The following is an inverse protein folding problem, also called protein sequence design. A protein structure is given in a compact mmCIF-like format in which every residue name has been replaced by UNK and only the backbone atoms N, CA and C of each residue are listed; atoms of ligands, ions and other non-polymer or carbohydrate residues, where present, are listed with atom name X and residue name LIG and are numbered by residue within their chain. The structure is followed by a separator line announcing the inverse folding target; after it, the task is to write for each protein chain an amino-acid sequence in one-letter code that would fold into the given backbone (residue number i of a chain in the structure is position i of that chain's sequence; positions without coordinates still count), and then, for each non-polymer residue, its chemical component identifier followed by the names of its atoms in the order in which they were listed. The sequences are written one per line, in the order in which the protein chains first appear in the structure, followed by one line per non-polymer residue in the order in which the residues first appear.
data_IF_492731292308
#
_entry.id   IF_492731292308
#
_cell.length_a   1.000
_cell.length_b   1.000
_cell.length_c   1.000
_cell.angle_alpha   90.00
_cell.angle_beta   90.00
_cell.angle_gamma   90.00
#
_symmetry.space_group_name_H-M   'P 1'
#
loop_
_entity.id
_entity.type
_entity.pdbx_description
1 polymer ?
#
# COMPACT_ATOMS: atom_id res chain seq x y z
N UNK A 1 12.54 -9.46 -16.76
CA UNK A 1 11.47 -9.24 -17.15
C UNK A 1 11.09 -8.11 -15.57
N UNK A 2 10.53 -7.06 -14.69
CA UNK A 2 10.42 -6.53 -13.86
C UNK A 2 9.70 -7.64 -12.82
N UNK A 3 10.25 -7.71 -11.69
CA UNK A 3 9.66 -8.98 -10.77
C UNK A 3 8.08 -8.49 -10.39
N UNK A 4 6.56 -8.92 -11.42
CA UNK A 4 5.36 -8.72 -10.30
C UNK A 4 5.60 -8.15 -9.13
N UNK A 5 4.65 -7.46 -8.91
CA UNK A 5 4.03 -6.67 -7.97
C UNK A 5 2.49 -6.83 -7.11
N UNK A 6 2.32 -7.61 -6.15
CA UNK A 6 0.95 -7.02 -6.14
C UNK A 6 0.54 -6.20 -4.75
N UNK A 7 -0.33 -5.62 -4.68
CA UNK A 7 -0.22 -4.84 -3.72
C UNK A 7 -1.77 -4.32 -3.01
N UNK A 8 -1.75 -4.54 -1.77
CA UNK A 8 -3.29 -4.58 -1.13
C UNK A 8 -3.32 -2.99 -0.61
N UNK A 9 -4.68 -2.67 0.56
CA UNK A 9 -4.70 -1.96 1.34
C UNK A 9 -4.12 -2.15 2.85
N UNK A 10 -3.96 -1.83 3.69
CA UNK A 10 -3.67 -1.94 4.92
C UNK A 10 -4.20 -0.89 6.45
N UNK A 11 -3.65 -1.76 7.13
CA UNK A 11 -4.37 -0.42 8.34
C UNK A 11 -2.60 -0.43 9.35
N UNK A 12 -2.43 1.05 9.23
CA UNK A 12 -1.58 1.51 10.23
C UNK A 12 -2.04 2.49 11.43
N UNK A 13 -1.75 2.13 12.32
CA UNK A 13 -1.87 2.87 13.49
C UNK A 13 -1.11 3.22 14.77
N UNK A 14 -0.86 4.42 15.19
CA UNK A 14 -0.35 4.88 16.56
C UNK A 14 -0.61 3.97 17.78
N UNK A 15 0.27 3.47 18.73
CA UNK A 15 -0.07 2.51 19.95
C UNK A 15 0.22 3.49 20.92
N UNK A 16 -0.05 3.76 22.12
CA UNK A 16 -0.15 4.12 23.76
C UNK A 16 1.39 3.29 23.89
N UNK A 17 2.56 3.78 24.17
CA UNK A 17 3.40 2.78 24.75
C UNK A 17 3.39 2.20 26.13
N UNK A 18 2.36 3.08 27.14
CA UNK A 18 2.18 2.20 28.26
C UNK A 18 1.33 1.33 28.23
N UNK A 19 0.37 1.21 27.52
CA UNK A 19 -0.70 0.46 27.48
C UNK A 19 -0.75 -0.64 25.91
N UNK A 20 -0.09 -0.03 25.28
CA UNK A 20 0.25 -1.50 23.96
C UNK A 20 -1.47 -1.07 23.16
N UNK A 21 -2.01 -0.21 23.43
CA UNK A 21 -3.70 0.01 22.63
C UNK A 21 -3.61 0.81 21.44
N UNK A 22 -3.93 0.53 20.64
CA UNK A 22 -4.24 1.74 19.69
C UNK A 22 -4.99 2.57 19.71
N UNK A 23 -4.29 4.20 19.52
CA UNK A 23 -4.48 5.50 19.75
C UNK A 23 -5.15 5.78 18.64
N UNK A 24 -4.30 6.08 17.28
CA UNK A 24 -4.96 6.83 16.25
C UNK A 24 -4.53 6.25 15.29
N UNK A 25 -5.80 5.91 14.18
CA UNK A 25 -5.35 5.36 12.89
C UNK A 25 -5.11 6.50 12.39
N UNK A 26 -4.10 5.88 11.31
CA UNK A 26 -3.29 6.93 10.61
C UNK A 26 -3.20 6.83 9.06
N UNK A 27 -4.32 6.30 8.46
CA UNK A 27 -5.15 6.46 6.85
C UNK A 27 -4.33 6.50 5.59
N UNK A 28 -4.23 7.90 5.04
CA UNK A 28 -3.26 8.63 4.21
C UNK A 28 -2.08 9.12 5.05
N UNK A 29 -1.59 9.08 5.91
CA UNK A 29 -0.60 9.43 6.31
C UNK A 29 0.23 8.72 6.86
N UNK A 30 0.39 7.24 6.58
CA UNK A 30 1.00 6.02 7.17
C UNK A 30 2.34 5.66 6.38
N UNK A 31 2.49 6.80 4.98
CA UNK A 31 3.63 6.51 4.20
C UNK A 31 5.11 7.21 4.53
N UNK A 32 5.15 8.16 5.63
CA UNK A 32 5.92 8.46 5.98
C UNK A 32 6.61 7.54 6.89
N UNK A 33 6.22 6.52 7.28
CA UNK A 33 6.79 5.09 8.27
C UNK A 33 7.29 4.13 7.03
N UNK A 34 7.45 3.92 5.74
CA UNK A 34 7.33 3.15 4.99
C UNK A 34 8.76 2.19 5.15
N UNK A 35 10.00 3.47 5.62
CA UNK A 35 10.81 2.94 5.52
C UNK A 35 11.12 1.59 6.41
N UNK A 36 11.22 2.46 8.08
CA UNK A 36 10.35 1.86 9.40
C UNK A 36 9.72 0.35 9.48
N UNK A 37 8.92 0.30 8.51
CA UNK A 37 8.22 -0.33 8.29
C UNK A 37 8.72 -2.18 7.34
N UNK A 38 8.76 -0.82 6.61
CA UNK A 38 9.51 -2.01 5.65
C UNK A 38 10.82 -2.78 6.46
N UNK A 39 11.80 -2.20 7.03
CA UNK A 39 12.61 -2.98 8.03
C UNK A 39 12.26 -3.99 8.67
N UNK A 40 10.91 -3.50 9.56
CA UNK A 40 10.36 -4.12 10.16
C UNK A 40 9.95 -5.64 9.65
N UNK A 41 9.35 -5.72 8.70
CA UNK A 41 8.84 -6.92 7.76
C UNK A 41 9.90 -7.53 7.44
N UNK A 42 11.23 -7.04 6.75
CA UNK A 42 12.23 -7.71 6.71
C UNK A 42 12.84 -8.38 8.00
N UNK A 43 13.30 -7.86 8.61
CA UNK A 43 13.42 -8.44 9.92
C UNK A 43 12.83 -9.74 11.39
N UNK A 44 11.75 -9.34 10.78
CA UNK A 44 10.51 -10.22 11.67
C UNK A 44 10.65 -12.03 11.58
N UNK A 45 11.06 -12.61 12.41
CA UNK A 45 10.97 -13.70 12.16
C UNK A 45 10.86 -14.81 13.52
N UNK A 46 9.60 -15.34 13.50
CA UNK A 46 9.35 -16.38 14.82
C UNK A 46 9.75 -18.14 14.26
N UNK A 47 9.53 -18.81 15.43
CA UNK A 47 9.87 -20.21 15.32
C UNK A 47 8.85 -21.01 14.57
N UNK A 48 7.84 -20.23 14.36
CA UNK A 48 6.55 -20.83 13.15
C UNK A 48 6.96 -19.85 11.61
N UNK A 49 7.54 -18.74 11.96
CA UNK A 49 7.62 -17.66 10.61
C UNK A 49 9.28 -17.11 10.58
N UNK A 50 10.46 -18.35 10.08
CA UNK A 50 11.26 -17.36 10.06
C UNK A 50 11.55 -16.89 8.88
N UNK A 51 10.63 -16.47 8.13
CA UNK A 51 11.03 -15.74 6.84
C UNK A 51 9.61 -15.25 6.41
N UNK A 52 9.93 -13.99 5.73
CA UNK A 52 8.32 -12.82 4.95
C UNK A 52 7.95 -13.70 3.49
N UNK A 53 8.70 -14.77 3.55
CA UNK A 53 8.29 -15.30 2.04
C UNK A 53 6.96 -16.33 2.06
N UNK A 54 6.04 -15.81 2.08
CA UNK A 54 4.67 -16.41 1.87
C UNK A 54 4.66 -17.54 1.56
N UNK A 55 5.32 -17.54 0.35
CA UNK A 55 5.10 -19.14 -0.42
C UNK A 55 5.23 -20.71 0.29
N UNK A 56 6.52 -20.21 1.76
CA UNK A 56 6.70 -20.87 2.96
C UNK A 56 5.29 -21.68 3.64
N UNK A 57 4.70 -20.88 3.08
CA UNK A 57 3.29 -21.42 4.33
C UNK A 57 1.89 -21.18 3.58
N UNK A 58 2.15 -20.91 2.55
CA UNK A 58 1.10 -21.42 1.33
C UNK A 58 0.62 -22.81 1.09
N UNK A 59 -0.79 -23.46 1.45
CA UNK A 59 -0.91 -24.67 1.90
C UNK A 59 -2.81 -24.85 1.68
N UNK A 60 -2.72 -25.61 0.27
CA UNK A 60 -4.32 -25.61 -0.40
C UNK A 60 -4.09 -27.74 -0.45
N UNK A 61 -4.84 -27.41 1.48
CA UNK A 61 -5.14 -29.02 1.76
C UNK A 61 -6.15 -29.55 0.73
N UNK A 62 -7.48 -29.02 -0.16
CA UNK A 62 -8.45 -29.60 -1.05
C UNK A 62 -8.27 -29.87 -2.32
N UNK A 63 -6.68 -28.38 -2.89
CA UNK A 63 -6.47 -28.73 -4.65
C UNK A 63 -4.77 -28.90 -4.33
N UNK A 64 -4.68 -30.19 -4.26
CA UNK A 64 -3.09 -30.22 -4.94
C UNK A 64 -2.76 -29.36 -6.00
N UNK A 65 -3.46 -30.16 -7.32
CA UNK A 65 -3.02 -29.63 -8.44
C UNK A 65 -2.91 -28.24 -8.29
N UNK A 66 -3.95 -27.35 -7.71
CA UNK A 66 -3.48 -25.82 -7.80
C UNK A 66 -2.29 -25.35 -7.43
N UNK A 67 -2.38 -25.79 -6.27
CA UNK A 67 -0.98 -25.95 -5.34
C UNK A 67 0.22 -26.06 -6.36
N UNK A 68 0.11 -27.19 -7.13
CA UNK A 68 1.42 -27.68 -7.72
C UNK A 68 1.72 -26.56 -8.98
N UNK A 69 0.49 -26.39 -9.69
CA UNK A 69 0.66 -25.45 -10.93
C UNK A 69 0.62 -23.47 -9.84
N UNK A 70 0.20 -23.37 -9.24
CA UNK A 70 0.78 -22.14 -8.43
C UNK A 70 2.56 -22.20 -8.33
N UNK A 71 2.81 -22.96 -7.65
CA UNK A 71 4.12 -23.43 -6.72
C UNK A 71 4.81 -23.75 -8.28
N UNK A 72 4.99 -24.32 -9.27
CA UNK A 72 5.50 -23.65 -10.49
C UNK A 72 5.85 -22.70 -11.49
N UNK A 73 4.68 -21.74 -10.70
CA UNK A 73 5.02 -20.24 -11.32
C UNK A 73 5.18 -19.33 -10.98
N UNK A 74 5.21 -19.74 -8.86
CA UNK A 74 5.73 -18.75 -8.20
C UNK A 74 6.73 -19.32 -7.31
N UNK A 75 7.90 -18.52 -7.31
CA UNK A 75 8.65 -19.30 -6.40
C UNK A 75 8.93 -18.72 -5.09
N UNK A 76 8.65 -16.94 -4.66
CA UNK A 76 8.67 -16.93 -4.19
C UNK A 76 7.53 -15.28 -3.96
N UNK A 77 7.02 -15.10 -2.45
CA UNK A 77 6.19 -14.15 -2.43
C UNK A 77 6.48 -13.46 -1.30
N UNK A 78 7.30 -12.27 -0.80
CA UNK A 78 7.93 -11.56 -0.13
C UNK A 78 7.47 -10.01 0.38
N UNK A 79 6.86 -10.24 1.66
CA UNK A 79 5.93 -9.21 1.96
C UNK A 79 6.90 -7.91 1.95
N UNK A 80 6.36 -6.72 1.72
CA UNK A 80 7.18 -5.05 2.16
C UNK A 80 6.01 -4.50 2.16
N UNK A 81 6.32 -2.98 2.13
CA UNK A 81 5.52 -1.78 2.09
C UNK A 81 5.95 -0.69 0.87
N UNK A 82 5.48 0.12 0.97
CA UNK A 82 5.49 0.61 -0.51
C UNK A 82 4.26 2.40 -0.42
N UNK A 83 5.35 3.36 0.02
CA UNK A 83 4.36 4.32 0.24
C UNK A 83 4.00 4.81 -1.20
N UNK A 84 3.01 5.49 -1.17
CA UNK A 84 2.73 6.47 -3.11
C UNK A 84 2.22 7.92 -2.07
N UNK A 85 2.74 8.75 -1.78
CA UNK A 85 2.72 10.05 -1.30
C UNK A 85 2.68 9.88 -0.11
N UNK A 86 1.68 10.12 0.68
CA UNK A 86 1.06 10.03 2.16
C UNK A 86 0.22 8.83 2.73
N UNK A 87 -0.09 7.97 1.59
CA UNK A 87 -1.22 6.31 1.82
C UNK A 87 0.27 5.76 1.71
N UNK A 88 0.40 4.54 2.36
CA UNK A 88 1.06 3.03 2.66
C UNK A 88 0.09 1.95 2.30
N UNK A 89 1.05 1.08 1.13
CA UNK A 89 -0.04 -0.12 0.61
C UNK A 89 1.24 -1.10 1.08
N UNK A 90 0.40 -2.37 1.37
CA UNK A 90 1.27 -3.46 1.49
C UNK A 90 1.88 -3.94 -0.07
N UNK A 91 2.99 -4.41 -0.21
CA UNK A 91 3.15 -4.54 -1.26
C UNK A 91 3.91 -6.06 -1.63
N UNK A 92 3.45 -7.21 -2.41
CA UNK A 92 4.02 -8.58 -2.23
C UNK A 92 4.95 -8.71 -3.44
N UNK A 93 5.53 -9.02 -3.19
CA UNK A 93 6.85 -8.63 -4.22
C UNK A 93 7.22 -10.69 -4.94
N UNK A 94 6.89 -11.00 -5.62
CA UNK A 94 6.93 -11.82 -6.61
C UNK A 94 7.82 -12.82 -7.36
N UNK A 95 8.59 -13.66 -7.37
CA UNK A 95 9.53 -14.42 -8.11
C UNK A 95 8.91 -15.14 -9.25
N UNK A 96 8.21 -15.17 -10.14
CA UNK A 96 7.64 -15.78 -11.07
C UNK A 96 8.30 -16.19 -12.45
N UNK A 97 8.07 -17.45 -12.86
CA UNK A 97 8.46 -17.87 -14.06
C UNK A 97 7.26 -17.82 -15.39
N UNK A 98 6.46 -17.71 -14.87
CA UNK A 98 5.05 -17.54 -15.98
C UNK A 98 3.90 -16.78 -14.92
N UNK A 99 3.42 -16.06 -16.25
CA UNK A 99 1.51 -15.88 -15.74
C UNK A 99 0.80 -16.59 -14.72
N UNK A 100 0.15 -16.12 -13.75
CA UNK A 100 -1.00 -17.01 -13.78
C UNK A 100 -2.39 -16.93 -14.61
N UNK A 101 -3.10 -17.78 -14.12
CA UNK A 101 -3.97 -17.91 -14.78
C UNK A 101 -5.08 -17.32 -13.68
N UNK A 102 -6.56 -16.86 -14.29
CA UNK A 102 -7.57 -16.17 -13.61
C UNK A 102 -7.92 -16.89 -11.81
N UNK A 103 -8.06 -18.16 -12.16
CA UNK A 103 -8.36 -19.14 -11.07
C UNK A 103 -7.26 -19.41 -10.11
N UNK A 104 -6.20 -19.17 -10.82
CA UNK A 104 -5.24 -19.49 -9.87
C UNK A 104 -4.79 -18.28 -9.04
N UNK A 105 -4.64 -17.03 -9.64
CA UNK A 105 -4.90 -15.96 -9.04
C UNK A 105 -5.61 -15.68 -7.94
N UNK A 106 -6.77 -15.99 -7.99
CA UNK A 106 -7.83 -16.18 -7.02
C UNK A 106 -7.42 -17.00 -6.19
N UNK A 107 -6.95 -18.13 -6.61
CA UNK A 107 -6.74 -19.21 -5.56
C UNK A 107 -5.80 -18.75 -4.49
N UNK A 108 -4.54 -17.82 -5.06
CA UNK A 108 -3.29 -17.39 -4.72
C UNK A 108 -3.48 -16.61 -3.68
N UNK A 109 -4.49 -15.45 -4.17
CA UNK A 109 -4.84 -14.19 -3.25
C UNK A 109 -5.64 -14.63 -2.01
N UNK A 110 -6.43 -15.38 -2.40
CA UNK A 110 -7.35 -16.48 -1.07
C UNK A 110 -6.35 -16.72 0.04
N UNK A 111 -5.23 -17.54 -0.49
CA UNK A 111 -4.33 -18.00 0.53
C UNK A 111 -3.34 -16.91 1.17
N UNK A 112 -2.86 -15.95 0.56
CA UNK A 112 -2.60 -14.74 0.99
C UNK A 112 -3.62 -14.21 1.82
N UNK A 113 -4.93 -13.91 1.42
CA UNK A 113 -5.62 -13.36 2.96
C UNK A 113 -5.33 -14.21 3.88
N UNK A 114 -5.02 -15.74 4.10
CA UNK A 114 -5.26 -16.43 5.02
C UNK A 114 -4.31 -16.30 5.68
N UNK A 115 -3.01 -16.13 5.09
CA UNK A 115 -2.01 -15.70 5.73
C UNK A 115 -1.35 -14.48 6.47
N UNK A 116 -2.36 -13.65 5.97
CA UNK A 116 -2.57 -11.88 6.48
C UNK A 116 -3.25 -11.75 7.84
N UNK A 117 -4.58 -12.89 7.67
CA UNK A 117 -5.56 -12.96 8.71
C UNK A 117 -5.09 -13.73 9.90
N UNK A 118 -4.64 -14.82 9.55
CA UNK A 118 -4.74 -16.07 10.85
C UNK A 118 -3.15 -16.69 10.52
N UNK A 119 -2.10 -16.31 9.92
CA UNK A 119 -0.90 -17.14 9.95
C UNK A 119 0.09 -15.82 9.80
N UNK A 120 1.12 -15.82 9.66
CA UNK A 120 2.47 -14.86 9.17
C UNK A 120 1.95 -13.48 10.18
N UNK A 121 0.88 -12.52 9.13
CA UNK A 121 0.61 -11.20 9.37
C UNK A 121 -0.36 -11.01 10.37
N UNK A 122 -0.61 -12.42 11.02
CA UNK A 122 -1.20 -11.95 12.14
C UNK A 122 -0.17 -12.30 13.35
N UNK A 123 0.75 -12.73 13.68
CA UNK A 123 1.58 -12.60 14.45
C UNK A 123 2.43 -11.30 13.85
N UNK A 124 2.62 -10.94 13.42
CA UNK A 124 3.21 -9.54 12.87
C UNK A 124 2.81 -8.23 13.26
N UNK A 125 0.84 -8.54 13.40
CA UNK A 125 0.30 -7.57 13.99
C UNK A 125 0.63 -7.17 15.12
N UNK A 126 1.21 -8.25 16.25
CA UNK A 126 1.15 -7.97 17.44
C UNK A 126 2.26 -7.28 17.98
N UNK A 127 2.98 -6.99 16.65
CA UNK A 127 4.36 -6.15 17.12
C UNK A 127 4.40 -4.70 17.08
N UNK A 128 4.95 -4.44 17.55
CA UNK A 128 4.66 -2.54 17.92
C UNK A 128 6.18 -2.41 17.36
N UNK A 129 6.06 -1.55 16.14
CA UNK A 129 7.60 -1.29 15.79
C UNK A 129 7.49 0.51 15.96
N UNK A 130 8.80 0.68 16.24
CA UNK A 130 9.57 1.46 17.24
C UNK A 130 9.53 2.74 16.43
N UNK A 131 9.01 4.06 16.12
CA UNK A 131 9.81 5.36 15.42
C UNK A 131 9.96 6.13 16.01
N UNK A 132 10.85 7.37 15.15
CA UNK A 132 11.41 8.32 16.17
C UNK A 132 9.99 9.20 17.14
N UNK A 133 8.75 9.30 16.56
CA UNK A 133 7.57 9.83 17.38
C UNK A 133 7.07 9.10 18.04
N UNK A 134 5.79 7.84 17.44
CA UNK A 134 5.37 7.44 18.42
C UNK A 134 5.47 6.28 17.82
N UNK A 135 5.07 4.79 18.72
CA UNK A 135 5.20 3.70 18.04
C UNK A 135 3.96 3.20 16.60
N UNK A 136 4.02 2.47 16.11
CA UNK A 136 3.19 2.13 15.57
C UNK A 136 2.82 1.06 15.11
N UNK A 137 1.90 0.32 15.03
CA UNK A 137 1.68 -1.22 14.72
C UNK A 137 1.29 -1.15 13.09
N UNK A 138 1.49 -2.32 12.04
CA UNK A 138 0.70 -2.21 10.80
C UNK A 138 -0.04 -3.84 10.86
N UNK A 139 -1.56 -3.62 10.57
CA UNK A 139 -2.08 -4.73 10.09
C UNK A 139 -2.42 -4.84 8.63
N UNK A 140 -1.72 -6.04 8.16
CA UNK A 140 -2.16 -6.29 6.90
C UNK A 140 -3.48 -6.72 6.46
N UNK A 141 -4.07 -7.35 7.14
CA UNK A 141 -5.79 -7.94 6.77
C UNK A 141 -6.63 -6.82 7.36
N UNK A 142 -7.92 -6.57 6.73
CA UNK A 142 -8.96 -5.77 7.07
C UNK A 142 -10.44 -6.63 5.95
N UNK A 143 -11.49 -6.71 6.54
CA UNK A 143 -12.42 -7.16 5.98
C UNK A 143 -13.06 -6.83 4.53
N UNK A 144 -11.97 -5.28 3.96
CA UNK A 144 -12.05 -4.58 2.62
C UNK A 144 -11.21 -4.78 2.11
N UNK A 145 -9.94 -6.01 2.31
CA UNK A 145 -9.00 -5.91 1.81
C UNK A 145 -9.15 -6.52 0.13
N UNK A 146 -8.57 -6.24 -0.86
CA UNK A 146 -8.82 -6.00 -2.13
C UNK A 146 -6.70 -6.10 -2.94
N UNK A 147 -6.73 -7.11 -3.32
CA UNK A 147 -5.26 -7.30 -4.58
C UNK A 147 -5.46 -6.65 -5.65
N UNK A 148 -4.88 -5.78 -6.10
CA UNK A 148 -4.54 -5.48 -7.22
C UNK A 148 -2.90 -5.24 -7.67
N UNK A 149 -2.84 -5.49 -9.31
CA UNK A 149 -1.68 -4.96 -9.60
C UNK A 149 -0.71 -4.32 -9.68
N UNK A 150 0.19 -4.29 -9.61
CA UNK A 150 1.09 -2.67 -10.68
C UNK A 150 0.66 -1.75 -10.55
N UNK A 151 -0.08 -2.32 -12.18
CA UNK A 151 -0.45 -1.37 -13.19
C UNK A 151 -2.03 -0.89 -12.69
N UNK A 152 -2.58 -1.69 -11.85
CA UNK A 152 -4.09 -1.36 -11.65
C UNK A 152 -3.72 0.10 -10.34
N UNK A 153 -2.82 -0.18 -9.64
CA UNK A 153 -2.15 0.78 -8.76
C UNK A 153 -1.83 1.96 -9.25
N UNK A 154 -1.29 1.98 -9.90
CA UNK A 154 -0.57 3.24 -11.12
C UNK A 154 -2.12 4.16 -11.37
N UNK A 155 -2.79 2.96 -12.63
CA UNK A 155 -3.81 3.54 -12.85
C UNK A 155 -4.88 4.33 -11.90
N UNK A 156 -4.77 4.01 -10.99
CA UNK A 156 -5.96 4.33 -9.83
C UNK A 156 -5.17 6.16 -9.36
N UNK A 157 -3.84 5.81 -8.97
CA UNK A 157 -2.99 6.84 -8.85
C UNK A 157 -2.78 7.92 -9.43
N UNK A 158 -3.32 7.33 -11.18
CA UNK A 158 -2.96 8.75 -12.10
C UNK A 158 -4.30 9.20 -11.93
N UNK A 159 -5.25 8.96 -12.17
CA UNK A 159 -6.74 9.01 -11.94
C UNK A 159 -6.70 10.43 -10.62
N UNK A 160 -6.21 9.87 -9.80
CA UNK A 160 -6.38 10.81 -8.17
C UNK A 160 -5.80 11.92 -8.64
N UNK A 161 -4.31 12.07 -9.05
CA UNK A 161 -3.86 13.01 -9.55
C UNK A 161 -4.29 14.14 -10.44
N UNK A 162 -4.78 13.06 -11.60
CA UNK A 162 -5.62 14.54 -12.36
C UNK A 162 -6.60 15.00 -12.18
N UNK A 163 -7.75 14.40 -11.22
CA UNK A 163 -8.90 15.15 -10.41
C UNK A 163 -8.28 16.02 -9.79
N UNK A 164 -7.01 16.08 -8.43
CA UNK A 164 -6.46 16.87 -7.74
C UNK A 164 -6.12 18.08 -8.55
N UNK A 165 -5.40 17.59 -9.63
CA UNK A 165 -5.09 18.99 -10.62
C UNK A 165 -5.97 19.91 -11.31
N UNK A 166 -6.97 18.93 -11.82
CA UNK A 166 -8.58 19.54 -12.49
C UNK A 166 -9.31 20.27 -11.21
N UNK A 167 -9.20 19.49 -10.37
CA UNK A 167 -9.74 20.67 -8.93
C UNK A 167 -9.07 22.36 -8.65
N UNK A 168 -7.88 22.07 -8.35
CA UNK A 168 -6.86 22.76 -8.04
C UNK A 168 -7.21 24.16 -9.25
N UNK A 169 -7.10 23.57 -10.40
CA UNK A 169 -7.23 24.33 -11.43
C UNK A 169 -8.72 25.53 -12.01
N UNK A 170 -9.91 24.66 -11.03
CA UNK A 170 -10.43 24.88 -11.06
C UNK A 170 -10.87 26.17 -9.57
N UNK A 171 -10.33 25.92 -8.23
CA UNK A 171 -10.15 26.98 -7.45
C UNK A 171 -9.35 28.16 -7.63
N UNK A 172 -8.18 27.92 -8.79
CA UNK A 172 -7.08 29.09 -9.02
C UNK A 172 -8.03 29.73 -10.06
N UNK A 173 -8.77 29.07 -10.98
CA UNK A 173 -10.07 30.19 -11.78
C UNK A 173 -11.27 30.67 -11.48
N UNK A 174 -11.43 30.46 -10.34
CA UNK A 174 -12.51 31.01 -9.59
C UNK A 174 -12.37 31.60 -8.17
N UNK A 175 -10.55 31.95 -7.98
CA UNK A 175 -10.09 32.95 -6.77
C UNK A 175 -9.06 33.83 -7.30
N UNK A 176 -9.16 33.94 -8.89
CA UNK A 176 -8.45 34.96 -9.46
C UNK A 176 -9.42 36.30 -9.57
N UNK A 177 -9.48 37.49 -9.04
CA UNK A 177 -9.70 38.41 -9.36
C UNK A 177 -9.59 39.11 -11.04
N UNK A 178 -10.58 39.10 -11.10
CA UNK A 178 -10.92 39.60 -12.40
C UNK A 178 -9.96 41.40 -12.71
N UNK A 179 -8.79 41.35 -13.43
CA UNK A 179 -7.72 42.61 -13.27
C UNK A 179 -9.38 43.96 -13.93
N UNK A 180 -9.40 44.52 -12.89
CA UNK A 180 -9.75 45.64 -13.31
C UNK A 180 -9.45 46.83 -14.46
N UNK A 181 -10.34 46.97 -15.55
CA UNK A 181 -9.51 47.18 -16.86
C UNK A 181 -9.10 48.85 -16.37
N UNK A 182 -7.55 49.35 -16.12
CA UNK A 182 -6.88 50.45 -15.81
C UNK A 182 -7.38 51.76 -17.26
N UNK A 183 -8.02 52.49 -17.15
CA UNK A 183 -8.58 53.24 -18.08
C UNK A 183 -7.01 54.09 -17.83
N UNK A 184 -6.44 54.59 -19.22
CA UNK A 184 -5.76 55.06 -19.12
C UNK A 184 -5.86 56.52 -19.58
N UNK A 185 -5.93 57.66 -18.39
CA UNK A 185 -6.06 58.99 -18.62
C UNK A 185 -5.40 59.43 -19.42
N UNK A 186 -5.06 59.86 -20.73
CA UNK A 186 -4.63 60.90 -21.65
C UNK A 186 -4.31 62.21 -20.89
N UNK A 187 -3.37 62.44 -20.30
CA UNK A 187 -3.14 63.73 -19.91
C UNK A 187 -2.39 64.51 -21.36
N UNK A 188 -3.40 65.87 -21.47
CA UNK A 188 -3.07 66.86 -22.97
C UNK A 188 -2.17 67.48 -22.71
N UNK A 189 -1.06 67.36 -23.21
CA UNK A 189 -0.25 68.70 -23.11
C UNK A 189 -0.46 69.90 -23.92
N UNK A 190 -1.02 71.12 -23.18
CA UNK A 190 -0.88 72.35 -24.10
C UNK A 190 0.01 73.28 -24.27
N UNK A 191 0.22 73.54 -25.37
CA UNK A 191 1.34 74.47 -25.86
C UNK A 191 1.63 75.00 -25.33
#
# INVERSE_FOLDING_TARGET
MADPCLYSTIRVGKVDPETDETVEALYDEAGQYCEVIAQRLDTFYTDEYPANDLMRYLHWLDDPKMETAIRDKVHSAHITVEASGATLYAKLELDMTADLTIAEFEAFTKQVKCQYQDGWGAEFELITIPTSDEPVYLRLWHDEITFFTGAVKERFLEHRRQERTRFQAEIRSRTSPAAKPTTKTKRWTER
#
